data_IF_316064077107
#
_entry.id   IF_316064077107
#
_cell.length_a   1.000
_cell.length_b   1.000
_cell.length_c   1.000
_cell.angle_alpha   90.00
_cell.angle_beta   90.00
_cell.angle_gamma   90.00
#
_symmetry.space_group_name_H-M   'P 1'
#
loop_
_entity.id
_entity.type
_entity.pdbx_description
1 polymer ?
#
# COMPACT_ATOMS: atom_id res chain seq x y z
N UNK A 1 43.12 36.24 12.98
CA UNK A 1 42.16 35.76 13.06
C UNK A 1 41.76 34.63 12.20
N UNK A 2 41.93 33.33 12.95
CA UNK A 2 41.95 31.90 12.01
C UNK A 2 40.15 31.51 12.31
N UNK A 3 39.85 31.15 11.11
CA UNK A 3 38.16 31.11 10.50
C UNK A 3 38.89 29.31 10.83
N UNK A 4 38.33 28.85 11.75
CA UNK A 4 38.04 27.08 12.34
C UNK A 4 36.95 26.77 11.43
N UNK A 5 36.98 26.21 10.29
CA UNK A 5 36.33 25.73 9.14
C UNK A 5 35.87 23.91 10.01
N UNK A 6 34.45 23.76 10.82
CA UNK A 6 34.03 22.87 11.35
C UNK A 6 33.88 22.34 9.87
N UNK A 7 34.00 20.58 9.75
CA UNK A 7 33.80 19.99 8.79
C UNK A 7 32.55 19.65 9.10
N UNK A 8 31.37 20.06 8.22
CA UNK A 8 29.61 20.10 8.37
C UNK A 8 29.86 17.89 7.97
N UNK A 9 29.79 17.01 9.46
CA UNK A 9 29.75 15.95 9.37
C UNK A 9 28.50 15.53 8.26
N UNK A 10 28.35 15.33 7.02
CA UNK A 10 27.16 14.74 6.39
C UNK A 10 26.74 13.74 7.13
N UNK A 11 25.63 13.56 8.07
CA UNK A 11 25.58 12.35 8.35
C UNK A 11 24.21 11.78 7.58
N UNK A 12 24.51 10.74 6.77
CA UNK A 12 23.75 9.79 6.39
C UNK A 12 22.39 9.96 7.43
N UNK A 13 21.40 9.72 6.55
CA UNK A 13 19.98 10.05 7.09
C UNK A 13 19.74 8.40 7.27
N UNK A 14 19.51 7.62 8.57
CA UNK A 14 19.42 6.32 9.02
C UNK A 14 17.82 5.85 8.35
N UNK A 15 17.97 4.65 7.54
CA UNK A 15 17.06 4.24 6.96
C UNK A 15 15.78 3.88 8.31
N UNK A 16 14.64 4.84 8.35
CA UNK A 16 13.02 4.60 8.83
C UNK A 16 12.64 3.33 9.07
N UNK A 17 12.51 2.83 10.46
CA UNK A 17 11.81 1.94 10.80
C UNK A 17 10.43 2.24 10.59
N UNK A 18 9.81 1.80 9.47
CA UNK A 18 7.72 2.01 9.16
C UNK A 18 7.49 0.69 9.91
N UNK A 19 6.83 0.80 10.68
CA UNK A 19 5.64 -0.17 10.96
C UNK A 19 4.58 -0.58 10.07
N UNK A 20 4.19 -1.47 9.90
CA UNK A 20 3.53 -1.67 8.79
C UNK A 20 2.45 -1.73 9.09
N UNK A 21 1.62 -1.78 10.51
CA UNK A 21 0.30 -1.33 10.90
C UNK A 21 -0.35 -0.07 11.04
N UNK A 22 0.49 0.52 11.27
CA UNK A 22 0.72 1.84 11.49
C UNK A 22 0.55 2.65 10.03
N UNK A 23 1.28 2.18 8.74
CA UNK A 23 1.15 2.81 7.69
C UNK A 23 -0.16 2.07 6.72
N UNK A 24 -0.73 0.83 7.10
CA UNK A 24 -2.18 0.18 6.50
C UNK A 24 -3.37 1.53 7.26
N UNK A 25 -3.10 1.74 8.37
CA UNK A 25 -3.99 2.46 9.29
C UNK A 25 -4.24 3.75 8.74
N UNK A 26 -2.85 4.23 8.17
CA UNK A 26 -2.54 5.77 7.93
C UNK A 26 -3.26 5.57 5.73
N UNK A 27 -3.07 4.66 5.35
CA UNK A 27 -2.98 4.50 4.17
C UNK A 27 -4.89 4.48 4.32
N UNK A 28 -5.47 3.63 4.63
CA UNK A 28 -7.20 3.44 5.27
C UNK A 28 -7.45 5.02 5.33
N UNK A 29 -7.10 5.30 6.35
CA UNK A 29 -7.03 7.18 6.81
C UNK A 29 -7.31 8.26 5.47
N UNK A 30 -6.26 8.19 4.56
CA UNK A 30 -5.84 8.76 3.42
C UNK A 30 -6.91 7.93 2.67
N UNK A 31 -7.23 6.99 2.17
CA UNK A 31 -8.24 6.45 1.14
C UNK A 31 -10.00 6.92 1.91
N UNK A 32 -10.17 6.69 2.98
CA UNK A 32 -11.74 7.76 3.70
C UNK A 32 -11.97 8.99 3.19
N UNK A 33 -10.65 9.56 3.10
CA UNK A 33 -10.76 11.61 2.85
C UNK A 33 -11.44 11.26 1.18
N UNK A 34 -10.08 10.67 0.44
CA UNK A 34 -10.55 10.80 -1.24
C UNK A 34 -12.10 10.45 -1.37
N UNK A 35 -13.07 9.19 -0.81
CA UNK A 35 -14.29 9.24 -0.60
C UNK A 35 -15.05 9.65 -0.43
N UNK A 36 -14.77 10.60 0.93
CA UNK A 36 -15.72 11.34 1.56
C UNK A 36 -15.61 12.72 0.23
N UNK A 37 -14.33 12.94 -0.43
CA UNK A 37 -15.10 14.50 -1.17
C UNK A 37 -15.28 13.66 -2.35
N UNK A 38 -15.27 12.21 -3.11
CA UNK A 38 -16.37 12.01 -3.63
C UNK A 38 -17.68 11.66 -3.20
N UNK A 39 -17.93 12.70 -2.25
CA UNK A 39 -19.26 12.29 -1.73
C UNK A 39 -19.91 10.73 -1.25
N UNK A 40 -18.88 10.12 -0.82
CA UNK A 40 -19.04 8.83 -0.66
C UNK A 40 -19.00 8.49 0.44
N UNK A 41 -19.48 7.25 1.37
CA UNK A 41 -19.21 6.61 2.72
C UNK A 41 -17.90 6.16 3.33
N UNK A 42 -17.17 6.87 4.52
CA UNK A 42 -16.03 5.87 4.76
C UNK A 42 -16.04 4.49 4.50
N UNK A 43 -15.37 3.51 4.58
CA UNK A 43 -15.40 2.26 4.49
C UNK A 43 -14.78 1.73 6.18
N UNK A 44 -15.39 0.44 6.48
CA UNK A 44 -14.90 0.06 7.45
C UNK A 44 -13.88 -0.66 7.53
N UNK A 45 -12.53 -0.58 7.91
CA UNK A 45 -11.27 -1.53 8.07
C UNK A 45 -11.40 -2.49 8.87
N UNK A 46 -11.75 -3.70 7.55
CA UNK A 46 -11.84 -5.31 8.11
C UNK A 46 -10.49 -5.59 8.43
N UNK A 47 -10.18 -6.18 9.76
CA UNK A 47 -9.45 -7.07 10.32
C UNK A 47 -9.06 -8.40 9.58
N UNK A 48 -10.05 -9.08 8.83
CA UNK A 48 -10.01 -10.31 7.75
C UNK A 48 -9.29 -10.21 6.62
N UNK A 49 -10.01 -8.68 5.64
CA UNK A 49 -9.45 -8.01 4.40
C UNK A 49 -7.76 -8.19 4.80
N UNK A 50 -7.31 -7.00 5.79
CA UNK A 50 -6.22 -6.82 6.12
C UNK A 50 -5.45 -8.36 5.92
N UNK A 51 -5.52 -9.03 7.00
CA UNK A 51 -5.04 -10.76 6.87
C UNK A 51 -4.89 -11.30 5.35
N UNK A 52 -5.95 -11.32 4.55
CA UNK A 52 -5.35 -11.20 2.97
C UNK A 52 -4.52 -10.75 2.41
N UNK A 53 -5.14 -9.16 2.59
CA UNK A 53 -3.92 -8.76 1.95
C UNK A 53 -2.51 -8.18 2.28
N UNK A 54 -1.97 -8.68 3.91
CA UNK A 54 -0.94 -8.94 4.31
C UNK A 54 -0.17 -10.12 4.13
N UNK A 55 -1.32 -11.24 3.50
CA UNK A 55 -1.18 -12.93 2.85
C UNK A 55 -0.35 -12.45 1.64
N UNK A 56 -1.00 -11.81 0.72
CA UNK A 56 -0.72 -11.63 -0.42
C UNK A 56 0.30 -10.86 -0.43
N UNK A 57 0.35 -9.72 -0.77
CA UNK A 57 2.09 -8.50 -0.03
C UNK A 57 3.13 -8.85 0.47
N UNK A 58 3.31 -10.01 1.14
CA UNK A 58 3.68 -11.16 1.42
C UNK A 58 4.49 -12.05 0.71
N UNK A 59 3.51 -12.42 -0.51
CA UNK A 59 3.99 -13.82 -0.84
C UNK A 59 4.37 -13.05 -2.27
N UNK A 60 4.07 -11.71 -2.98
CA UNK A 60 4.83 -10.62 -3.90
C UNK A 60 5.65 -10.84 -3.44
N UNK A 61 6.22 -10.24 -2.27
CA UNK A 61 7.68 -9.50 -1.61
C UNK A 61 8.32 -11.22 -1.85
N UNK A 62 8.24 -12.42 -0.84
CA UNK A 62 9.08 -13.41 -0.80
C UNK A 62 9.25 -14.20 -1.88
N UNK A 63 8.32 -14.17 -3.11
CA UNK A 63 8.77 -14.42 -4.32
C UNK A 63 8.80 -14.34 -5.54
N UNK A 64 9.25 -12.55 -5.21
CA UNK A 64 9.75 -11.27 -5.95
C UNK A 64 8.85 -11.18 -7.34
N UNK A 65 7.53 -10.91 -7.12
CA UNK A 65 6.52 -11.15 -8.18
C UNK A 65 5.84 -9.49 -7.88
N UNK A 66 4.92 -9.31 -8.70
CA UNK A 66 4.14 -8.23 -8.46
C UNK A 66 2.99 -8.19 -9.94
N UNK A 67 1.98 -9.17 -9.41
CA UNK A 67 0.59 -9.28 -9.90
C UNK A 67 -0.35 -9.45 -8.48
N UNK A 68 -1.77 -8.89 -9.30
CA UNK A 68 -3.13 -9.49 -8.93
C UNK A 68 -3.11 -11.19 -8.73
N UNK A 69 -2.62 -11.69 -9.73
CA UNK A 69 -2.47 -13.19 -9.87
C UNK A 69 -0.94 -14.04 -9.03
N UNK A 70 -1.46 -14.54 -8.48
CA UNK A 70 -0.06 -15.62 -7.82
C UNK A 70 0.71 -16.45 -8.75
N UNK A 71 1.72 -16.77 -8.98
CA UNK A 71 2.70 -17.82 -10.01
C UNK A 71 1.75 -18.98 -10.51
N UNK A 72 1.19 -19.57 -9.41
CA UNK A 72 -0.20 -20.39 -9.80
C UNK A 72 -1.08 -19.81 -10.02
N UNK A 73 -1.39 -18.57 -10.60
CA UNK A 73 -2.81 -18.15 -11.59
C UNK A 73 -4.10 -18.00 -9.99
N UNK A 74 -3.56 -17.94 -8.85
CA UNK A 74 -4.42 -17.46 -7.69
C UNK A 74 -4.82 -15.86 -7.97
N UNK A 75 -6.44 -15.79 -8.12
CA UNK A 75 -6.62 -14.62 -7.64
C UNK A 75 -7.41 -14.28 -6.50
N UNK A 76 -7.33 -12.97 -6.68
CA UNK A 76 -7.70 -12.36 -5.01
C UNK A 76 -9.30 -12.76 -4.73
N UNK A 77 -9.86 -13.74 -5.74
CA UNK A 77 -10.97 -14.10 -4.88
C UNK A 77 -11.13 -15.62 -4.69
N UNK A 78 -10.18 -16.09 -4.92
CA UNK A 78 -9.75 -17.23 -4.54
C UNK A 78 -9.07 -17.53 -3.21
N UNK A 79 -8.25 -16.42 -2.94
CA UNK A 79 -7.92 -15.77 -1.74
C UNK A 79 -8.70 -15.72 -0.78
N UNK A 80 -10.03 -14.98 -0.92
CA UNK A 80 -11.35 -15.09 0.14
C UNK A 80 -11.51 -16.24 0.27
N UNK A 81 -11.67 -17.08 -0.80
CA UNK A 81 -12.19 -18.12 -0.68
C UNK A 81 -11.64 -19.04 0.24
N UNK A 82 -10.40 -19.07 0.20
CA UNK A 82 -9.32 -19.65 1.29
C UNK A 82 -9.42 -19.49 2.21
N UNK A 83 -9.28 -17.96 2.92
CA UNK A 83 -9.54 -17.43 4.13
C UNK A 83 -10.93 -17.74 4.31
N UNK A 84 -11.87 -18.53 4.23
CA UNK A 84 -13.21 -18.35 4.81
C UNK A 84 -14.12 -17.28 4.29
N UNK A 85 -13.50 -16.26 3.53
CA UNK A 85 -14.56 -14.78 3.33
C UNK A 85 -15.25 -15.16 2.00
N UNK A 86 -16.64 -14.23 2.34
CA UNK A 86 -17.11 -14.35 1.28
C UNK A 86 -17.81 -12.92 1.06
N UNK A 87 -17.44 -12.22 -0.04
CA UNK A 87 -17.69 -11.18 -0.54
C UNK A 87 -18.91 -10.68 -1.83
N UNK A 88 -20.25 -10.76 -1.19
CA UNK A 88 -21.45 -10.85 -2.26
C UNK A 88 -22.25 -9.85 -1.98
N UNK A 89 -21.81 -8.48 -2.69
CA UNK A 89 -22.73 -7.35 -2.70
C UNK A 89 -24.21 -7.64 -4.09
N UNK A 90 -25.08 -8.17 -3.49
CA UNK A 90 -26.21 -7.85 -4.59
C UNK A 90 -26.90 -6.00 -4.47
N UNK A 91 -26.58 -5.56 -5.71
CA UNK A 91 -27.29 -4.93 -6.30
C UNK A 91 -28.42 -4.69 -7.53
N UNK A 92 -29.48 -5.15 -7.32
CA UNK A 92 -30.41 -5.44 -8.61
C UNK A 92 -29.94 -6.71 -8.63
N UNK A 93 -29.91 -7.10 -10.33
CA UNK A 93 -29.36 -8.48 -10.98
C UNK A 93 -27.79 -8.62 -10.63
N UNK A 94 -27.18 -7.15 -10.34
CA UNK A 94 -25.42 -7.72 -10.44
C UNK A 94 -24.66 -8.32 -8.88
N UNK A 95 -23.94 -8.99 -8.95
CA UNK A 95 -23.25 -9.20 -7.79
C UNK A 95 -21.95 -8.74 -7.77
N UNK A 96 -21.38 -8.04 -7.11
CA UNK A 96 -19.93 -7.92 -6.74
C UNK A 96 -19.35 -8.45 -6.01
N UNK A 97 -18.46 -8.91 -6.38
CA UNK A 97 -17.47 -10.35 -5.53
C UNK A 97 -16.41 -9.63 -4.48
N UNK A 98 -16.23 -8.59 -4.07
CA UNK A 98 -15.15 -7.71 -4.27
C UNK A 98 -13.96 -6.85 -5.14
N UNK A 99 -12.90 -6.48 -4.89
CA UNK A 99 -11.70 -5.67 -5.61
C UNK A 99 -10.86 -5.84 -4.85
N UNK A 100 -9.54 -5.35 -5.68
CA UNK A 100 -7.93 -5.14 -5.02
C UNK A 100 -7.63 -4.13 -5.96
N UNK A 101 -6.53 -3.74 -5.32
CA UNK A 101 -5.56 -2.67 -5.38
C UNK A 101 -4.29 -3.46 -5.01
N UNK A 102 -3.04 -2.89 -5.83
CA UNK A 102 -1.69 -3.55 -5.72
C UNK A 102 -0.68 -2.14 -5.90
N UNK A 103 0.16 -2.22 -4.77
CA UNK A 103 1.08 -0.99 -5.37
C UNK A 103 2.52 -1.47 -4.78
N UNK A 104 3.55 -1.23 -5.48
CA UNK A 104 4.58 -1.17 -4.69
C UNK A 104 5.91 0.27 -4.89
N UNK A 105 6.43 0.10 -3.62
CA UNK A 105 6.79 1.64 -3.56
C UNK A 105 8.25 1.38 -2.67
N UNK A 106 9.29 2.09 -2.89
CA UNK A 106 10.59 2.51 -2.08
C UNK A 106 10.15 2.86 -1.24
N UNK A 107 11.32 2.54 0.41
CA UNK A 107 11.93 3.25 1.21
C UNK A 107 12.30 4.39 1.00
N UNK A 108 12.45 4.98 -0.18
CA UNK A 108 13.47 5.97 -0.27
C UNK A 108 12.69 6.65 -1.68
N UNK A 109 12.89 8.02 -1.84
CA UNK A 109 12.54 8.54 -3.33
C UNK A 109 13.63 8.71 -4.40
N UNK A 110 14.57 9.54 -3.60
CA UNK A 110 16.31 9.16 -4.73
C UNK A 110 17.68 8.32 -4.07
N UNK A 111 18.18 8.47 -4.47
CA UNK A 111 19.92 7.81 -3.96
C UNK A 111 20.61 8.27 -5.20
N UNK A 112 21.25 9.03 -4.15
CA UNK A 112 22.58 9.84 -5.11
C UNK A 112 24.16 9.30 -4.86
N UNK A 113 24.88 9.04 -5.10
CA UNK A 113 26.20 8.66 -4.84
C UNK A 113 27.41 9.48 -4.91
N UNK A 114 28.11 9.80 -3.84
CA UNK A 114 29.03 10.19 -3.45
C UNK A 114 30.15 9.45 -3.10
N UNK A 115 31.39 9.55 -3.90
CA UNK A 115 32.53 8.65 -3.84
C UNK A 115 32.13 7.25 -4.18
N UNK A 116 31.41 6.85 -4.57
CA UNK A 116 30.93 5.34 -4.64
C UNK A 116 29.65 4.91 -3.50
N UNK A 117 29.83 5.64 -2.44
CA UNK A 117 28.68 5.45 -1.36
C UNK A 117 27.73 6.00 -1.83
N UNK A 118 25.88 4.74 -1.89
CA UNK A 118 24.92 5.79 -2.02
C UNK A 118 24.35 6.27 -0.91
N UNK A 119 24.22 7.03 -0.98
CA UNK A 119 23.20 8.10 -0.20
C UNK A 119 21.80 8.41 -0.13
N UNK A 120 20.57 7.54 0.46
CA UNK A 120 19.43 6.96 -0.27
C UNK A 120 18.92 8.85 0.93
N UNK A 121 17.98 9.16 0.25
CA UNK A 121 16.94 10.23 0.79
C UNK A 121 15.36 9.29 1.08
N UNK A 122 15.65 9.11 2.33
CA UNK A 122 13.95 8.43 2.90
C UNK A 122 12.71 8.87 3.26
N UNK A 123 11.88 8.01 2.57
CA UNK A 123 10.59 8.22 2.56
C UNK A 123 10.49 7.82 4.28
N UNK A 124 10.00 9.06 4.80
CA UNK A 124 8.54 8.51 6.35
C UNK A 124 7.85 7.96 5.55
N UNK A 125 6.62 7.27 6.79
CA UNK A 125 5.55 6.79 6.48
C UNK A 125 4.65 7.73 6.09
N UNK A 126 4.57 8.91 6.20
CA UNK A 126 3.47 9.79 5.52
C UNK A 126 3.80 9.62 4.25
N UNK A 127 5.12 9.98 3.30
CA UNK A 127 5.83 10.39 2.35
C UNK A 127 4.83 8.79 1.70
N UNK A 128 5.18 7.49 2.02
CA UNK A 128 4.77 6.53 1.78
C UNK A 128 3.61 6.33 1.21
N UNK A 129 2.53 6.46 2.69
CA UNK A 129 1.00 6.51 2.26
C UNK A 129 0.63 7.17 2.14
N UNK A 130 0.75 9.06 1.34
CA UNK A 130 0.74 9.44 0.74
C UNK A 130 0.62 9.06 -1.25
N UNK A 131 2.28 8.74 -1.01
CA UNK A 131 2.34 8.59 -2.49
C UNK A 131 1.89 7.02 -3.01
N UNK A 132 1.32 5.89 -1.89
CA UNK A 132 0.44 5.03 -2.34
C UNK A 132 -0.65 4.87 -3.11
N UNK A 133 -1.74 6.09 -2.03
CA UNK A 133 -2.78 6.87 -2.86
C UNK A 133 -2.93 7.68 -4.05
N UNK A 134 -1.78 8.43 -3.88
CA UNK A 134 -1.93 9.20 -4.87
C UNK A 134 -1.54 8.46 -6.48
N UNK A 135 -0.71 7.45 -5.84
CA UNK A 135 -0.71 6.28 -7.59
C UNK A 135 -1.98 5.81 -7.35
N UNK A 136 -2.92 5.20 -6.61
CA UNK A 136 -3.99 4.41 -6.75
C UNK A 136 -4.54 5.62 -7.49
N UNK A 137 -4.96 6.32 -6.73
CA UNK A 137 -5.97 7.65 -7.60
C UNK A 137 -5.75 8.09 -8.74
N UNK A 138 -4.54 8.54 -9.47
CA UNK A 138 -4.01 8.60 -10.40
C UNK A 138 -4.34 7.80 -11.98
N UNK A 139 -4.28 6.18 -11.34
CA UNK A 139 -4.69 5.10 -11.65
C UNK A 139 -6.23 4.43 -12.34
N UNK A 140 -6.76 5.03 -13.61
CA UNK A 140 -8.44 4.92 -13.89
C UNK A 140 -8.97 3.47 -13.06
N UNK A 141 -8.08 2.47 -12.75
CA UNK A 141 -8.59 0.94 -12.83
C UNK A 141 -8.72 1.32 -11.17
N UNK A 142 -7.26 1.53 -10.55
CA UNK A 142 -7.38 1.20 -9.01
C UNK A 142 -8.28 2.30 -8.23
N UNK A 143 -8.62 3.45 -9.20
CA UNK A 143 -9.79 4.57 -8.77
C UNK A 143 -10.72 4.19 -8.52
N UNK A 144 -11.06 3.38 -9.67
CA UNK A 144 -12.68 2.98 -9.62
C UNK A 144 -12.85 2.30 -8.23
N UNK A 145 -11.78 0.96 -8.28
CA UNK A 145 -12.43 0.33 -6.57
C UNK A 145 -12.16 1.41 -5.39
N UNK A 146 -11.55 2.10 -5.71
CA UNK A 146 -11.72 3.22 -4.37
C UNK A 146 -12.80 3.75 -4.03
N UNK A 147 -13.06 4.17 -5.66
CA UNK A 147 -14.55 5.10 -5.32
C UNK A 147 -16.07 4.25 -5.64
N UNK A 148 -15.79 3.28 -5.80
CA UNK A 148 -17.09 2.38 -5.84
C UNK A 148 -17.81 2.01 -4.98
N UNK A 149 -19.44 3.10 -5.35
CA UNK A 149 -20.16 3.21 -4.37
C UNK A 149 -20.53 2.04 -3.93
N UNK A 150 -20.65 0.88 -4.16
CA UNK A 150 -21.31 -0.58 -3.38
C UNK A 150 -20.09 -1.11 -2.07
N UNK A 151 -19.27 -0.67 -2.08
CA UNK A 151 -18.21 -1.43 -1.23
C UNK A 151 -18.33 -0.74 0.10
N UNK A 152 -18.23 -1.69 1.45
CA UNK A 152 -18.68 -1.15 2.68
C UNK A 152 -17.39 -1.09 3.43
N UNK A 153 -16.56 -2.10 3.15
CA UNK A 153 -15.35 -2.58 4.15
C UNK A 153 -14.04 -2.57 3.06
N UNK A 154 -13.00 -2.25 3.39
CA UNK A 154 -11.63 -2.60 3.02
C UNK A 154 -10.99 -3.41 3.77
N UNK A 155 -9.79 -3.86 3.58
CA UNK A 155 -8.56 -4.31 4.20
C UNK A 155 -7.13 -3.78 3.55
N UNK A 156 -6.04 -3.28 4.36
CA UNK A 156 -4.70 -3.06 3.77
C UNK A 156 -4.13 -3.78 4.39
N UNK A 157 -3.27 -4.46 3.61
CA UNK A 157 -1.91 -5.37 4.12
C UNK A 157 -0.65 -4.86 3.46
N UNK A 158 0.47 -4.19 4.66
CA UNK A 158 1.89 -4.31 3.88
C UNK A 158 2.84 -5.11 4.30
N UNK A 159 3.78 -5.08 3.45
CA UNK A 159 5.07 -5.98 3.33
C UNK A 159 6.09 -5.35 3.03
N UNK A 160 7.33 -5.37 4.00
CA UNK A 160 8.28 -4.74 3.36
C UNK A 160 9.48 -5.69 3.58
N UNK A 161 10.29 -5.97 2.43
CA UNK A 161 11.64 -6.43 1.80
C UNK A 161 12.54 -5.99 1.56
N UNK A 162 13.62 -5.46 2.11
CA UNK A 162 14.91 -4.48 1.77
C UNK A 162 14.56 -3.22 1.81
N UNK A 163 14.36 -2.61 0.35
CA UNK A 163 14.26 -1.27 0.80
C UNK A 163 12.82 -1.49 -0.24
N UNK A 164 11.96 -2.28 -0.71
CA UNK A 164 10.89 -2.53 -0.85
C UNK A 164 9.39 -2.21 -0.19
N UNK A 165 8.21 -1.55 -0.85
CA UNK A 165 7.19 -1.99 0.09
C UNK A 165 6.28 -2.50 -0.76
N UNK A 166 5.40 -3.49 0.01
CA UNK A 166 4.47 -4.18 -1.90
C UNK A 166 3.25 -3.98 -0.48
N UNK A 167 2.05 -2.94 -1.21
CA UNK A 167 0.70 -3.32 -0.32
C UNK A 167 -0.28 -3.36 -1.16
N UNK A 168 -1.46 -4.28 -0.73
CA UNK A 168 -2.45 -4.89 -1.20
C UNK A 168 -3.55 -3.88 -0.67
N UNK A 169 -4.72 -3.48 -1.31
CA UNK A 169 -5.54 -2.94 -0.87
C UNK A 169 -7.49 -4.16 -1.32
N UNK A 170 -7.83 -5.14 -0.69
CA UNK A 170 -8.83 -5.59 -0.64
C UNK A 170 -9.61 -5.07 -0.48
N UNK A 171 -11.19 -4.88 -1.15
CA UNK A 171 -12.38 -4.81 -0.96
C UNK A 171 -13.58 -5.35 -0.86
N UNK A 172 -14.58 -5.18 0.07
CA UNK A 172 -15.79 -6.01 -0.08
C UNK A 172 -16.89 -4.49 0.23
#
# INVERSE_FOLDING_TARGET
>A
MAILLFPAALFAAERPRINPVTLEARIHQLIDVQRVKAGLKPLVFSRRLCAIARGHSRDMAQRDYFSHFSPEGESPLARYRQAGFSCRIRVGYRIYEGGENIFQNNLYSSVMYINGTPHFNWNSLEEIARSTVSGWMNSPGHRRNILEPVFRAEGIGVYIKGRKVYITEDFC
#
